data_IF_093543229912
#
_entry.id   IF_093543229912
#
_cell.length_a   1.000
_cell.length_b   1.000
_cell.length_c   1.000
_cell.angle_alpha   90.00
_cell.angle_beta   90.00
_cell.angle_gamma   90.00
#
_symmetry.space_group_name_H-M   'P 1'
#
loop_
_entity.id
_entity.type
_entity.pdbx_description
1 polymer ?
#
# COMPACT_ATOMS: atom_id res chain seq x y z
N UNK A 1 -13.54 10.61 -10.24
CA UNK A 1 -13.21 10.96 -8.79
C UNK A 1 -13.66 9.70 -7.92
N UNK A 2 -14.47 8.54 -8.10
CA UNK A 2 -14.67 7.38 -7.77
C UNK A 2 -13.69 6.54 -7.01
N UNK A 3 -12.29 6.51 -7.67
CA UNK A 3 -11.11 5.87 -6.97
C UNK A 3 -11.00 6.73 -5.41
N UNK A 4 -10.74 8.25 -5.73
CA UNK A 4 -10.19 8.37 -4.31
C UNK A 4 -11.51 8.18 -3.55
N UNK A 5 -12.60 8.32 -3.80
CA UNK A 5 -13.87 8.12 -2.24
C UNK A 5 -13.58 6.61 -2.25
N UNK A 6 -13.76 5.54 -3.18
CA UNK A 6 -13.69 4.32 -2.49
C UNK A 6 -11.63 4.15 -1.54
N UNK A 7 -11.22 4.93 -1.91
CA UNK A 7 -9.67 4.81 -1.17
C UNK A 7 -10.19 5.39 0.69
N UNK A 8 -10.39 6.33 0.70
CA UNK A 8 -11.02 6.77 1.83
C UNK A 8 -12.01 6.24 2.40
N UNK A 9 -13.17 5.87 1.45
CA UNK A 9 -13.99 4.60 2.37
C UNK A 9 -13.39 3.63 2.90
N UNK A 10 -12.53 2.43 2.38
CA UNK A 10 -11.43 1.61 2.34
C UNK A 10 -10.49 2.17 4.23
N UNK A 11 -10.00 3.10 4.04
CA UNK A 11 -9.02 4.05 5.30
C UNK A 11 -9.98 4.15 6.29
N UNK A 12 -11.36 4.52 6.33
CA UNK A 12 -12.14 4.46 7.07
C UNK A 12 -12.53 3.47 7.87
N UNK A 13 -12.96 2.14 6.88
CA UNK A 13 -13.11 0.90 7.14
C UNK A 13 -12.21 0.58 8.67
N UNK A 14 -11.31 0.56 7.86
CA UNK A 14 -9.81 -0.45 8.94
C UNK A 14 -9.56 0.71 9.77
N UNK A 15 -10.18 2.26 10.17
CA UNK A 15 -10.06 2.87 11.05
C UNK A 15 -10.92 2.46 11.63
N UNK A 16 -11.92 1.89 11.40
CA UNK A 16 -12.91 1.64 12.41
C UNK A 16 -12.87 0.32 13.08
N UNK A 17 -12.34 -0.48 12.48
CA UNK A 17 -11.99 -1.92 12.98
C UNK A 17 -10.88 -1.90 13.77
N UNK A 18 -9.88 -1.56 13.38
CA UNK A 18 -8.60 -1.18 14.34
C UNK A 18 -8.26 -0.98 15.21
N UNK A 19 -9.00 0.39 15.54
CA UNK A 19 -8.50 1.62 16.60
C UNK A 19 -9.30 1.12 18.03
N UNK A 20 -11.08 0.26 17.54
CA UNK A 20 -11.11 -0.06 18.91
C UNK A 20 -9.62 -1.37 19.75
N UNK A 21 -9.33 -1.72 18.82
CA UNK A 21 -7.86 -3.30 19.11
C UNK A 21 -7.00 -2.35 19.81
N UNK A 22 -6.62 -1.52 19.20
CA UNK A 22 -5.54 -0.66 19.34
C UNK A 22 -5.75 0.08 20.39
N UNK A 23 -6.36 0.59 21.11
CA UNK A 23 -7.26 1.50 22.43
C UNK A 23 -7.18 0.10 23.58
N UNK A 24 -7.52 -1.14 23.40
CA UNK A 24 -7.64 -1.91 24.23
C UNK A 24 -6.53 -2.48 24.58
N UNK A 25 -4.96 -2.28 23.75
CA UNK A 25 -3.76 -2.57 23.84
C UNK A 25 -2.74 -2.04 24.44
N UNK A 26 -2.84 -0.73 24.28
CA UNK A 26 -2.73 0.56 25.25
C UNK A 26 -1.25 1.10 25.02
N UNK A 27 -0.47 0.15 24.07
CA UNK A 27 0.91 0.43 22.85
C UNK A 27 1.03 1.45 22.61
N UNK A 28 1.63 2.38 22.95
CA UNK A 28 2.65 3.76 21.84
C UNK A 28 2.95 3.25 20.69
N UNK A 29 3.42 2.14 20.89
CA UNK A 29 4.27 1.76 19.28
C UNK A 29 3.12 0.87 18.47
N UNK A 30 2.57 0.27 19.07
CA UNK A 30 1.23 -0.35 17.81
C UNK A 30 0.52 1.05 17.34
N UNK A 31 -0.09 2.03 17.94
CA UNK A 31 -0.64 3.13 17.57
C UNK A 31 0.26 4.06 16.61
N UNK A 32 1.52 3.93 16.82
CA UNK A 32 2.20 4.68 15.43
C UNK A 32 2.57 4.01 14.32
N UNK A 33 2.94 2.33 14.72
CA UNK A 33 3.01 1.13 13.38
C UNK A 33 1.61 1.44 12.64
N UNK A 34 0.58 1.90 13.20
CA UNK A 34 -0.70 1.54 12.92
C UNK A 34 -0.83 2.79 11.92
N UNK A 35 -1.08 4.10 12.44
CA UNK A 35 -1.39 5.36 11.70
C UNK A 35 0.52 5.33 10.90
N UNK A 36 1.24 4.97 10.84
CA UNK A 36 2.33 4.59 9.90
C UNK A 36 2.25 3.98 8.74
N UNK A 37 1.89 3.07 8.82
CA UNK A 37 1.08 2.19 7.91
C UNK A 37 -0.35 2.32 6.85
N UNK A 38 -1.19 3.04 8.09
CA UNK A 38 -2.39 3.17 7.29
C UNK A 38 -2.36 4.78 6.30
N UNK A 39 -1.16 5.71 6.79
CA UNK A 39 -0.82 6.68 5.94
C UNK A 39 -0.34 6.76 5.06
N UNK A 40 1.01 5.87 4.86
CA UNK A 40 1.38 5.51 3.98
C UNK A 40 0.86 4.90 2.55
N UNK A 41 0.12 3.81 3.19
CA UNK A 41 -1.00 3.19 2.50
C UNK A 41 -1.94 4.24 1.67
N UNK A 42 -2.77 4.80 2.36
CA UNK A 42 -4.12 5.50 2.13
C UNK A 42 -3.17 6.66 0.59
N UNK A 43 -1.68 7.67 1.40
CA UNK A 43 -0.99 8.51 0.49
C UNK A 43 -0.89 7.34 -1.10
N UNK A 44 0.07 6.02 -0.92
CA UNK A 44 0.10 5.49 -2.37
C UNK A 44 -1.19 5.53 -3.08
N UNK A 45 -2.31 4.82 -2.49
CA UNK A 45 -3.25 4.51 -3.27
C UNK A 45 -3.99 6.17 -3.65
N UNK A 46 -3.76 7.01 -3.43
CA UNK A 46 -3.84 8.61 -3.74
C UNK A 46 -3.73 8.76 -4.66
N UNK A 47 -1.94 8.54 -5.11
CA UNK A 47 -1.17 8.92 -5.97
C UNK A 47 -1.59 8.27 -7.03
N UNK A 48 -1.83 6.80 -6.91
CA UNK A 48 -2.46 6.30 -8.12
C UNK A 48 -3.83 6.52 -8.43
N UNK A 49 -4.57 6.70 -7.65
CA UNK A 49 -5.65 7.01 -8.23
C UNK A 49 -5.66 8.54 -8.84
N UNK A 50 -4.92 9.33 -8.42
CA UNK A 50 -4.57 10.74 -8.67
C UNK A 50 -3.51 10.58 -10.69
N UNK A 51 -3.44 9.42 -10.81
CA UNK A 51 -2.95 8.93 -12.21
C UNK A 51 -1.57 9.22 -12.28
N UNK A 52 -0.67 9.29 -10.96
CA UNK A 52 0.56 9.57 -10.45
C UNK A 52 0.92 8.40 -11.14
N UNK A 53 2.15 8.07 -11.74
CA UNK A 53 2.67 6.33 -12.15
C UNK A 53 3.76 6.52 -10.84
N UNK A 54 3.51 5.37 -9.91
CA UNK A 54 4.63 5.43 -9.17
C UNK A 54 5.50 3.81 -9.76
N UNK A 55 6.44 3.84 -9.68
CA UNK A 55 6.97 2.49 -10.21
C UNK A 55 6.82 1.59 -9.58
N UNK A 56 6.48 0.66 -9.80
CA UNK A 56 5.96 -0.97 -9.37
C UNK A 56 6.62 -1.41 -8.27
N UNK A 57 7.22 -2.08 -7.29
CA UNK A 57 7.78 -2.77 -6.79
C UNK A 57 8.88 -3.68 -7.01
N UNK A 58 7.86 -4.13 -8.36
CA UNK A 58 8.11 -5.61 -9.24
C UNK A 58 9.03 -5.13 -10.42
N UNK A 59 8.74 -3.75 -10.91
CA UNK A 59 10.06 -3.29 -11.98
C UNK A 59 11.18 -3.67 -11.96
N UNK A 60 12.07 -3.68 -10.72
CA UNK A 60 13.51 -3.51 -10.35
C UNK A 60 13.41 -5.13 -10.42
N UNK A 61 12.69 -5.99 -9.66
CA UNK A 61 12.76 -7.63 -9.63
C UNK A 61 12.55 -7.85 -11.68
N UNK A 62 11.97 -7.29 -12.30
CA UNK A 62 11.72 -7.79 -13.77
C UNK A 62 12.87 -7.38 -14.24
N UNK A 63 13.65 -6.06 -14.05
CA UNK A 63 14.82 -5.88 -14.67
C UNK A 63 16.02 -6.75 -14.35
N UNK A 64 15.84 -7.54 -13.25
CA UNK A 64 16.91 -8.50 -12.86
C UNK A 64 16.37 -9.58 -13.04
N UNK A 65 15.18 -10.18 -12.89
CA UNK A 65 14.72 -11.76 -13.45
C UNK A 65 14.15 -11.63 -15.18
N UNK A 66 14.04 -10.75 -15.76
CA UNK A 66 13.41 -10.99 -16.85
C UNK A 66 14.72 -11.45 -18.10
N UNK A 67 16.13 -10.84 -17.95
CA UNK A 67 16.77 -11.43 -18.69
C UNK A 67 17.01 -13.03 -18.46
N UNK A 68 17.44 -13.34 -17.42
CA UNK A 68 17.40 -14.99 -16.62
C UNK A 68 16.57 -15.41 -17.52
N UNK A 69 14.68 -15.33 -17.35
CA UNK A 69 13.77 -15.43 -17.86
C UNK A 69 13.86 -15.73 -19.46
N UNK A 70 14.70 -14.64 -19.87
CA UNK A 70 14.27 -14.66 -21.44
C UNK A 70 15.75 -15.46 -22.15
N UNK A 71 16.73 -16.14 -21.32
CA UNK A 71 17.98 -16.80 -21.17
C UNK A 71 17.19 -18.43 -21.23
N UNK A 72 16.45 -18.50 -20.00
CA UNK A 72 15.45 -20.02 -19.95
C UNK A 72 14.62 -20.11 -21.16
N UNK A 73 14.08 -19.46 -21.52
CA UNK A 73 12.95 -19.52 -23.12
C UNK A 73 13.58 -19.28 -24.04
N UNK A 74 14.91 -19.13 -24.41
CA UNK A 74 15.89 -18.87 -25.75
C UNK A 74 15.75 -17.71 -27.06
N UNK A 75 14.58 -16.66 -25.94
CA UNK A 75 14.29 -15.46 -26.36
C UNK A 75 16.10 -14.40 -26.61
#
# INVERSE_FOLDING_TARGET
MWGVTAVLAAGAMIFAFEVPALFVRRSRRAWAAFLFLLTAGISILLCIAAGVAIPSPLEPLRMIFEPVGRAIRGE
#
